data_IF_416701802209
#
_entry.id   IF_416701802209
#
_cell.length_a   1.000
_cell.length_b   1.000
_cell.length_c   1.000
_cell.angle_alpha   90.00
_cell.angle_beta   90.00
_cell.angle_gamma   90.00
#
_symmetry.space_group_name_H-M   'P 1'
#
loop_
_entity.id
_entity.type
_entity.pdbx_description
1 polymer ?
#
# COMPACT_ATOMS: atom_id res chain seq x y z
N UNK A 1 0.68 0.72 -1.42
CA UNK A 1 1.07 1.85 -0.77
C UNK A 1 1.27 2.79 -1.95
N UNK A 2 1.04 4.63 -1.62
CA UNK A 2 1.07 5.46 -2.53
C UNK A 2 2.21 5.57 -2.50
N UNK A 3 2.97 5.58 -3.99
CA UNK A 3 4.33 5.53 -3.90
C UNK A 3 5.05 7.37 -3.26
N UNK A 4 4.11 8.32 -3.56
CA UNK A 4 4.41 9.70 -3.19
C UNK A 4 4.66 9.89 -1.77
N UNK A 5 3.34 9.79 -0.93
CA UNK A 5 2.87 10.00 0.12
C UNK A 5 3.48 8.92 0.83
N UNK A 6 3.81 7.55 0.88
CA UNK A 6 4.16 7.03 1.46
C UNK A 6 2.66 6.36 2.10
N UNK A 7 1.60 6.24 2.07
CA UNK A 7 0.37 6.44 2.84
C UNK A 7 -0.22 4.53 2.20
N UNK A 8 -0.25 3.89 3.56
CA UNK A 8 -1.06 2.61 2.83
C UNK A 8 -2.28 2.17 2.79
N UNK A 9 -2.77 2.54 1.07
CA UNK A 9 -4.37 2.90 0.35
C UNK A 9 -5.41 1.49 1.48
N UNK A 10 -4.71 0.78 1.35
CA UNK A 10 -5.53 -0.64 1.39
C UNK A 10 -4.82 -2.27 2.05
N UNK A 11 -4.99 -3.03 2.89
CA UNK A 11 -4.11 -4.18 3.68
C UNK A 11 -5.06 -5.31 3.33
N UNK A 12 -4.13 -6.41 3.55
CA UNK A 12 -4.83 -7.66 4.12
C UNK A 12 -4.37 -8.55 4.70
N UNK A 13 -4.93 -9.37 5.13
CA UNK A 13 -3.88 -10.76 6.17
C UNK A 13 -4.44 -12.28 5.69
N UNK A 14 -3.94 -12.73 5.08
CA UNK A 14 -4.54 -13.73 4.44
C UNK A 14 -3.53 -15.40 4.92
N UNK A 15 -3.83 -16.60 5.55
CA UNK A 15 -3.01 -17.76 5.99
C UNK A 15 -3.14 -18.36 4.50
N UNK A 16 -3.32 -18.13 3.32
CA UNK A 16 -2.44 -18.53 2.45
C UNK A 16 -1.99 -17.25 1.51
N UNK A 17 -1.10 -18.09 0.64
CA UNK A 17 -0.35 -17.47 -0.60
C UNK A 17 -1.07 -16.86 -1.83
N UNK A 18 -2.71 -17.41 -1.83
CA UNK A 18 -3.38 -17.06 -2.75
C UNK A 18 -3.28 -15.52 -3.06
N UNK A 19 -3.47 -15.34 -4.81
CA UNK A 19 -3.76 -14.14 -5.09
C UNK A 19 -4.94 -13.28 -5.20
N UNK A 20 -6.13 -14.03 -4.47
CA UNK A 20 -7.33 -13.65 -4.32
C UNK A 20 -7.23 -12.31 -2.82
N UNK A 21 -6.84 -12.66 -1.88
CA UNK A 21 -6.39 -11.63 -1.08
C UNK A 21 -6.21 -10.64 -1.39
N UNK A 22 -4.66 -10.56 -2.53
CA UNK A 22 -4.05 -9.20 -2.99
C UNK A 22 -5.29 -8.77 -3.85
N UNK A 23 -6.13 -9.46 -4.60
CA UNK A 23 -6.86 -8.73 -5.68
C UNK A 23 -8.15 -8.13 -4.62
N UNK A 24 -8.51 -8.17 -3.35
CA UNK A 24 -9.23 -7.78 -2.93
C UNK A 24 -8.72 -6.42 -2.59
N UNK A 25 -7.75 -6.33 -1.66
CA UNK A 25 -7.10 -5.18 -1.21
C UNK A 25 -6.61 -4.03 -2.33
N UNK A 26 -6.93 -4.92 -3.38
CA UNK A 26 -6.50 -3.48 -4.80
C UNK A 26 -7.78 -3.31 -5.17
N UNK A 27 -9.08 -4.36 -5.03
CA UNK A 27 -10.61 -3.61 -5.13
C UNK A 27 -10.60 -2.59 -3.86
N UNK A 28 -10.63 -2.57 -2.60
CA UNK A 28 -10.75 -1.61 -1.98
C UNK A 28 -9.82 -0.66 -1.97
N UNK A 29 -8.46 -0.35 -2.61
CA UNK A 29 -8.03 0.50 -2.78
C UNK A 29 -8.55 1.52 -4.08
N UNK A 30 -8.76 0.82 -5.07
CA UNK A 30 -9.42 1.25 -6.31
C UNK A 30 -10.83 1.96 -5.65
N UNK A 31 -11.63 1.26 -5.00
CA UNK A 31 -12.86 1.73 -4.73
C UNK A 31 -13.09 3.47 -4.12
N UNK A 32 -11.92 3.14 -2.76
CA UNK A 32 -11.66 4.60 -2.28
C UNK A 32 -10.74 5.01 -2.49
N UNK A 33 -10.04 5.55 -3.38
CA UNK A 33 -8.99 5.94 -4.21
C UNK A 33 -8.82 6.44 -5.35
N UNK A 34 -9.68 5.76 -6.11
CA UNK A 34 -9.70 5.47 -8.03
C UNK A 34 -8.83 4.67 -8.05
N UNK A 35 -8.45 4.42 -9.45
CA UNK A 35 -7.47 3.26 -10.30
C UNK A 35 -6.28 4.51 -10.16
N UNK A 36 -5.12 3.79 -10.04
CA UNK A 36 -3.80 4.25 -10.08
C UNK A 36 -3.51 4.29 -11.56
N UNK A 37 -2.91 5.34 -11.94
CA UNK A 37 -2.33 5.53 -13.53
C UNK A 37 -1.60 4.22 -13.97
N UNK A 38 -0.38 3.97 -13.01
CA UNK A 38 0.85 2.64 -12.71
C UNK A 38 0.61 2.38 -11.35
N UNK A 39 0.60 1.04 -11.31
CA UNK A 39 0.90 0.04 -10.21
C UNK A 39 1.90 -0.64 -10.32
N UNK A 40 3.04 -0.74 -9.52
CA UNK A 40 4.34 -1.14 -9.43
C UNK A 40 4.05 -2.09 -8.31
N UNK A 41 4.94 -3.38 -9.21
CA UNK A 41 5.10 -4.50 -8.25
C UNK A 41 6.26 -5.35 -8.66
N UNK A 42 6.69 -6.12 -7.46
CA UNK A 42 8.03 -7.45 -7.66
C UNK A 42 7.05 -8.65 -9.05
N UNK A 43 7.85 -9.06 -9.31
CA UNK A 43 7.67 -10.41 -10.02
C UNK A 43 7.21 -11.41 -8.91
N UNK A 44 6.62 -11.61 -7.90
CA UNK A 44 5.75 -12.25 -6.77
C UNK A 44 4.95 -13.05 -7.74
N UNK A 45 4.38 -14.56 -7.53
CA UNK A 45 3.17 -15.04 -8.15
C UNK A 45 1.63 -15.01 -8.18
N UNK A 46 2.10 -14.02 -6.86
CA UNK A 46 0.29 -13.73 -7.08
C UNK A 46 0.40 -12.23 -7.93
N UNK A 47 1.35 -11.47 -8.09
CA UNK A 47 1.24 -10.41 -8.99
C UNK A 47 1.52 -10.25 -10.73
N UNK A 48 2.57 -11.86 -10.68
CA UNK A 48 2.22 -12.26 -12.28
C UNK A 48 1.09 -13.17 -12.89
N UNK A 49 -0.07 -13.24 -11.45
CA UNK A 49 -0.88 -14.04 -11.62
C UNK A 49 -2.25 -13.79 -13.00
N UNK A 50 -2.95 -14.11 -13.62
CA UNK A 50 -3.99 -13.42 -14.33
C UNK A 50 -5.13 -12.83 -13.49
N UNK A 51 -5.33 -13.32 -12.53
CA UNK A 51 -6.53 -12.45 -11.52
C UNK A 51 -6.12 -11.40 -11.33
N UNK A 52 -5.06 -10.80 -10.64
CA UNK A 52 -4.01 -9.60 -10.65
C UNK A 52 -4.52 -9.02 -12.29
N UNK A 53 -3.40 -9.29 -12.49
CA UNK A 53 -3.23 -8.50 -14.02
C UNK A 53 -4.60 -8.07 -15.17
N UNK A 54 -5.01 -9.20 -14.49
CA UNK A 54 -6.44 -8.68 -15.86
C UNK A 54 -7.65 -7.62 -14.80
N UNK A 55 -7.57 -7.51 -13.29
CA UNK A 55 -7.97 -6.74 -12.41
C UNK A 55 -7.62 -5.40 -12.96
N UNK A 56 -6.32 -5.54 -12.63
CA UNK A 56 -5.41 -3.65 -13.10
C UNK A 56 -5.73 -3.08 -14.61
N UNK A 57 -5.91 -4.24 -15.63
CA UNK A 57 -6.41 -3.98 -16.73
C UNK A 57 -7.77 -3.48 -17.05
N UNK A 58 -8.56 -3.84 -16.33
CA UNK A 58 -9.66 -3.41 -16.45
C UNK A 58 -9.91 -2.36 -15.81
N UNK A 59 -9.38 -2.05 -14.87
CA UNK A 59 -9.45 -0.91 -13.76
C UNK A 59 -8.46 0.52 -14.78
N UNK A 60 -7.88 0.61 -16.04
CA UNK A 60 -7.36 1.08 -16.42
C UNK A 60 -5.86 1.29 -16.35
N UNK A 61 -5.30 0.75 -15.20
CA UNK A 61 -4.40 0.37 -14.87
C UNK A 61 -2.93 0.00 -15.27
N UNK A 62 -1.83 0.79 -15.55
CA UNK A 62 -0.48 0.43 -16.28
C UNK A 62 0.07 -0.50 -15.27
N UNK A 63 0.61 -1.46 -15.74
CA UNK A 63 1.33 -2.46 -15.04
C UNK A 63 2.63 -2.18 -15.03
N UNK A 64 3.79 -1.71 -14.18
CA UNK A 64 5.30 -1.64 -13.86
C UNK A 64 5.13 -2.92 -13.09
N UNK A 65 6.26 -4.04 -13.56
CA UNK A 65 6.92 -4.65 -12.94
C UNK A 65 8.59 -4.36 -12.33
N UNK A 66 9.22 -4.56 -11.80
CA UNK A 66 10.55 -4.57 -11.49
C UNK A 66 11.39 -5.09 -12.17
N UNK A 67 12.86 -4.80 -12.51
CA UNK A 67 13.55 -5.20 -13.33
C UNK A 67 14.26 -6.55 -12.51
N UNK A 68 14.14 -7.87 -13.24
CA UNK A 68 14.90 -8.77 -12.03
C UNK A 68 16.46 -8.26 -11.27
N UNK A 69 16.41 -8.73 -10.20
CA UNK A 69 17.42 -7.73 -9.27
C UNK A 69 17.42 -6.48 -9.26
N UNK A 70 16.40 -5.76 -9.41
CA UNK A 70 16.27 -4.13 -8.83
C UNK A 70 15.34 -3.98 -7.73
N UNK A 71 15.95 -4.46 -6.87
CA UNK A 71 15.65 -3.86 -4.83
C UNK A 71 14.99 -2.67 -5.02
N UNK A 72 15.74 -1.89 -5.66
CA UNK A 72 15.26 -0.25 -5.54
C UNK A 72 14.03 0.43 -6.07
N UNK A 73 13.45 -0.63 -6.39
CA UNK A 73 11.59 -0.42 -7.44
C UNK A 73 10.63 -1.05 -5.81
N UNK A 74 11.54 -1.89 -4.74
CA UNK A 74 10.27 -1.91 -3.34
C UNK A 74 11.26 -1.65 -2.55
N UNK A 75 11.75 -0.54 -2.48
CA UNK A 75 12.57 0.07 -0.94
C UNK A 75 11.46 0.84 -0.08
N UNK A 76 10.14 1.02 -0.42
CA UNK A 76 9.57 1.87 0.33
C UNK A 76 8.77 0.61 0.81
N UNK A 77 8.24 -0.47 0.00
CA UNK A 77 7.25 -1.53 0.99
C UNK A 77 8.22 -2.67 1.70
N UNK A 78 9.84 -2.71 1.22
CA UNK A 78 10.50 -2.99 2.07
C UNK A 78 10.89 -2.60 3.84
N UNK A 79 10.97 -1.50 3.81
CA UNK A 79 11.14 -0.60 4.71
C UNK A 79 9.62 -0.57 5.75
N UNK A 80 8.56 -0.35 4.88
CA UNK A 80 7.09 -0.60 5.41
C UNK A 80 7.04 -1.82 6.43
N UNK A 81 7.87 -2.72 5.92
CA UNK A 81 7.25 -4.33 6.64
C UNK A 81 8.26 -4.60 7.41
N UNK A 82 9.62 -3.87 7.64
CA UNK A 82 10.66 -3.76 8.69
C UNK A 82 10.03 -3.28 9.62
N UNK A 83 9.14 -1.83 9.86
CA UNK A 83 9.18 -1.25 10.76
C UNK A 83 7.37 -2.15 11.73
N UNK A 84 6.73 -2.55 10.37
CA UNK A 84 5.45 -3.31 10.97
C UNK A 84 6.45 -4.31 11.92
N UNK A 85 6.97 -5.07 11.30
CA UNK A 85 7.94 -6.22 11.72
C UNK A 85 8.18 -5.86 13.33
N UNK A 86 9.28 -5.21 13.21
CA UNK A 86 9.70 -4.62 14.85
C UNK A 86 8.86 -4.01 15.68
N UNK A 87 8.09 -2.97 14.90
CA UNK A 87 7.73 -2.31 16.15
C UNK A 87 5.87 -2.88 16.25
N UNK A 88 5.72 -3.86 16.04
CA UNK A 88 4.17 -4.91 16.10
C UNK A 88 4.44 -6.50 16.02
N UNK A 89 4.63 -6.80 14.97
CA UNK A 89 4.79 -8.37 14.86
C UNK A 89 5.41 -9.46 16.09
N UNK A 90 6.98 -8.59 16.03
CA UNK A 90 7.88 -9.40 17.20
C UNK A 90 7.32 -9.06 18.70
N UNK A 91 6.82 -8.12 18.70
CA UNK A 91 6.76 -7.78 19.57
C UNK A 91 5.14 -8.69 20.49
N UNK A 92 4.71 -9.12 19.61
CA UNK A 92 3.25 -9.76 20.07
C UNK A 92 3.37 -11.31 20.14
N UNK A 93 3.27 -12.17 20.69
CA UNK A 93 2.64 -13.78 20.11
C UNK A 93 1.26 -13.65 20.21
N UNK A 94 0.45 -13.82 19.07
CA UNK A 94 -1.15 -13.76 19.30
C UNK A 94 -1.47 -15.41 18.83
N UNK A 95 -2.53 -15.67 19.53
CA UNK A 95 -3.41 -16.69 19.40
C UNK A 95 -4.02 -17.25 18.47
N UNK A 96 -4.78 -16.00 17.75
CA UNK A 96 -5.22 -15.68 16.58
C UNK A 96 -5.24 -14.67 15.51
N UNK A 97 -5.55 -15.21 14.42
CA UNK A 97 -5.50 -14.50 13.06
C UNK A 97 -6.48 -13.31 13.40
N UNK A 98 -7.69 -13.21 14.08
CA UNK A 98 -8.00 -11.56 14.53
C UNK A 98 -7.28 -10.71 15.51
N UNK A 99 -6.41 -11.12 16.53
CA UNK A 99 -5.44 -10.78 17.02
C UNK A 99 -4.60 -9.86 16.34
N UNK A 100 -4.21 -10.57 15.58
CA UNK A 100 -3.05 -9.99 15.02
C UNK A 100 -3.58 -8.89 13.41
N UNK A 101 -5.01 -9.20 12.89
CA UNK A 101 -5.45 -8.02 12.31
C UNK A 101 -5.51 -6.71 13.06
N UNK A 102 -5.81 -7.04 14.46
CA UNK A 102 -6.60 -6.13 15.13
C UNK A 102 -5.48 -5.26 15.12
N UNK A 103 -4.39 -5.63 15.56
CA UNK A 103 -3.05 -5.34 16.53
C UNK A 103 -2.37 -4.40 14.88
N UNK A 104 -2.52 -5.30 13.52
CA UNK A 104 -1.54 -4.56 12.27
C UNK A 104 -2.66 -3.74 12.08
N UNK A 105 -4.24 -3.54 12.25
CA UNK A 105 -4.51 -2.40 11.53
C UNK A 105 -4.28 -1.32 12.34
N UNK A 106 -4.13 -1.50 14.20
CA UNK A 106 -3.77 -0.66 14.91
C UNK A 106 -2.83 0.11 14.20
N UNK A 107 -1.44 -0.36 13.72
CA UNK A 107 0.01 -0.09 13.95
C UNK A 107 -0.53 0.84 12.38
N UNK A 108 -1.13 0.31 11.78
CA UNK A 108 -1.48 0.71 10.14
C UNK A 108 -1.89 2.10 9.83
N UNK A 109 -2.96 2.26 11.01
CA UNK A 109 -3.38 3.71 11.99
C UNK A 109 -2.58 4.67 11.84
N UNK A 110 -1.85 4.37 13.07
CA UNK A 110 -0.70 5.18 13.59
C UNK A 110 0.42 4.83 12.91
N UNK A 111 0.84 4.12 11.28
CA UNK A 111 1.49 4.35 10.51
C UNK A 111 0.88 5.80 9.19
N UNK A 112 0.07 5.74 9.59
CA UNK A 112 -0.64 6.60 8.19
C UNK A 112 -0.83 7.94 8.93
N UNK A 113 -1.25 8.27 10.35
CA UNK A 113 -1.98 8.66 10.23
C UNK A 113 -0.77 10.16 11.69
N UNK A 114 -0.24 9.59 12.25
CA UNK A 114 0.94 9.99 13.43
C UNK A 114 2.09 9.43 13.31
N UNK A 115 2.64 8.83 12.66
CA UNK A 115 4.03 8.66 12.20
C UNK A 115 4.71 9.68 11.48
N UNK A 116 6.03 10.51 12.14
CA UNK A 116 6.65 11.26 11.22
C UNK A 116 6.88 10.85 10.50
N UNK A 117 7.47 11.51 9.05
CA UNK A 117 8.09 10.95 7.89
C UNK A 117 9.17 11.91 7.32
N UNK A 118 10.53 11.70 7.17
CA UNK A 118 11.68 13.18 7.08
C UNK A 118 11.01 13.42 6.02
N UNK A 119 10.74 12.16 5.33
CA UNK A 119 10.76 12.89 3.30
C UNK A 119 9.53 13.73 3.17
N UNK A 120 8.24 13.98 4.24
CA UNK A 120 7.41 15.04 4.71
C UNK A 120 7.90 15.64 5.67
N UNK A 121 8.68 16.52 5.58
CA UNK A 121 9.01 17.60 6.55
C UNK A 121 8.51 17.35 8.00
N UNK A 122 8.58 16.04 8.62
CA UNK A 122 7.57 15.43 9.38
C UNK A 122 6.15 15.26 9.89
N UNK A 123 5.32 15.16 8.61
CA UNK A 123 4.04 14.88 8.36
C UNK A 123 4.00 13.67 8.17
N UNK A 124 2.63 13.03 9.14
CA UNK A 124 1.80 12.03 8.78
C UNK A 124 1.73 11.41 6.82
N UNK A 125 1.93 10.21 6.53
CA UNK A 125 1.18 9.94 4.74
C UNK A 125 0.28 10.33 4.67
N UNK A 126 -0.42 10.51 5.93
CA UNK A 126 -2.30 10.42 5.47
C UNK A 126 -2.78 12.44 5.13
N UNK A 127 -1.83 12.86 6.09
CA UNK A 127 -1.67 14.66 6.41
C UNK A 127 -1.38 14.85 4.57
N UNK A 128 0.27 14.40 4.16
CA UNK A 128 0.61 14.37 2.74
C UNK A 128 -0.71 14.16 1.72
N UNK A 129 -1.25 13.07 1.69
CA UNK A 129 -1.82 12.66 0.97
C UNK A 129 -3.46 13.33 0.47
N UNK A 130 -3.75 13.93 1.98
CA UNK A 130 -5.44 14.79 1.39
C UNK A 130 -4.74 15.79 0.63
N UNK A 131 -3.66 16.75 0.91
CA UNK A 131 -3.02 18.02 1.03
C UNK A 131 -2.83 18.02 -0.34
N UNK A 132 -1.59 16.85 -1.24
CA UNK A 132 -1.84 16.72 -2.52
C UNK A 132 -3.20 16.59 -3.09
N UNK A 133 -4.31 15.50 -3.29
CA UNK A 133 -5.31 15.66 -3.54
C UNK A 133 -6.06 16.92 -3.87
N UNK A 134 -6.41 18.09 -2.54
CA UNK A 134 -6.75 19.52 -2.73
C UNK A 134 -5.96 20.24 -3.32
N UNK A 135 -4.75 20.06 -3.60
CA UNK A 135 -4.07 20.85 -4.65
C UNK A 135 -4.16 20.40 -6.22
N UNK A 136 -3.92 19.46 -6.14
CA UNK A 136 -4.48 18.89 -7.75
C UNK A 136 -5.65 19.45 -7.80
N UNK A 137 -7.04 19.55 -7.34
CA UNK A 137 -8.45 20.07 -7.91
C UNK A 137 -8.54 21.06 -7.74
N UNK A 138 -7.38 22.23 -6.83
CA UNK A 138 -7.52 23.59 -6.95
C UNK A 138 -6.78 23.94 -8.26
N UNK A 139 -5.61 23.35 -8.60
CA UNK A 139 -4.79 23.19 -10.41
C UNK A 139 -6.24 23.00 -11.57
N UNK A 140 -6.57 22.12 -11.47
CA UNK A 140 -7.80 21.59 -12.47
C UNK A 140 -9.03 22.49 -12.40
N UNK A 141 -9.35 23.41 -11.58
CA UNK A 141 -10.23 23.93 -11.59
C UNK A 141 -9.84 25.50 -11.71
N UNK A 142 -8.72 25.83 -12.52
CA UNK A 142 -8.41 26.94 -12.39
C UNK A 142 -7.74 26.51 -14.27
N UNK A 143 -7.80 25.59 -14.73
CA UNK A 143 -7.24 25.72 -15.74
C UNK A 143 -8.17 25.51 -16.93
#
# INVERSE_FOLDING_TARGET
MDWFTRKVLAWRISNTLEADFCVEALNEAIHRFDAPGIMNTDQGSQFTSFAWTDRLKRAGTRISMDGKGRCIDNVFIERLWRSLKYECVYLHAWETGSQAKAAIGQWIAFYNHRRPHTAHGGQPPAVVYFNSIETDQQAQAVA
#
